data_IF_080998683293
#
_entry.id   IF_080998683293
#
_cell.length_a   1.000
_cell.length_b   1.000
_cell.length_c   1.000
_cell.angle_alpha   90.00
_cell.angle_beta   90.00
_cell.angle_gamma   90.00
#
_symmetry.space_group_name_H-M   'P 1'
#
loop_
_entity.id
_entity.type
_entity.pdbx_description
1 polymer ?
#
# COMPACT_ATOMS: atom_id res chain seq x y z
N UNK A 1 -4.15 -36.22 -17.69
CA UNK A 1 -3.25 -35.36 -17.61
C UNK A 1 -3.55 -34.15 -18.62
N UNK A 2 -4.54 -33.52 -18.84
CA UNK A 2 -4.42 -32.14 -19.59
C UNK A 2 -3.62 -31.60 -19.94
N UNK A 3 -2.76 -31.05 -18.79
CA UNK A 3 -1.76 -30.32 -18.92
C UNK A 3 -0.07 -30.96 -19.10
N UNK A 4 -0.41 -32.35 -19.32
CA UNK A 4 1.22 -33.34 -19.78
C UNK A 4 2.05 -32.92 -18.64
N UNK A 5 1.87 -32.57 -17.05
CA UNK A 5 3.55 -32.11 -16.61
C UNK A 5 3.37 -30.62 -16.72
N UNK A 6 3.21 -29.90 -17.36
CA UNK A 6 3.38 -28.58 -17.22
C UNK A 6 2.77 -27.95 -16.08
N UNK A 7 1.66 -28.35 -15.36
CA UNK A 7 1.59 -27.65 -14.32
C UNK A 7 2.19 -27.14 -13.03
N UNK A 8 3.64 -28.03 -13.02
CA UNK A 8 4.58 -28.30 -12.35
C UNK A 8 5.63 -26.25 -12.28
N UNK A 9 5.56 -25.89 -13.69
CA UNK A 9 5.67 -24.44 -14.11
C UNK A 9 5.16 -23.38 -13.06
N UNK A 10 3.98 -23.41 -12.48
CA UNK A 10 3.13 -23.34 -11.64
C UNK A 10 3.64 -22.52 -10.53
N UNK A 11 4.69 -23.55 -9.47
CA UNK A 11 5.54 -23.15 -8.54
C UNK A 11 6.21 -22.53 -8.67
N UNK A 12 6.79 -22.22 -9.66
CA UNK A 12 8.01 -21.01 -10.37
C UNK A 12 7.52 -20.01 -10.71
N UNK A 13 6.21 -19.63 -11.05
CA UNK A 13 5.47 -18.41 -11.18
C UNK A 13 5.17 -17.64 -9.83
N UNK A 14 5.18 -16.42 -9.79
CA UNK A 14 5.25 -15.36 -9.30
C UNK A 14 3.60 -14.94 -8.59
N UNK A 15 3.04 -16.02 -7.76
CA UNK A 15 1.03 -15.58 -7.74
C UNK A 15 1.23 -15.83 -6.57
N UNK A 16 2.04 -15.99 -5.46
CA UNK A 16 1.73 -15.73 -4.13
C UNK A 16 1.36 -16.85 -3.36
N UNK A 17 0.96 -17.83 -4.08
CA UNK A 17 0.71 -19.18 -3.75
C UNK A 17 1.79 -20.15 -3.70
N UNK A 18 1.92 -21.32 -2.68
CA UNK A 18 2.35 -22.62 -2.94
C UNK A 18 1.67 -23.38 -3.21
N UNK A 19 2.23 -24.00 -4.65
CA UNK A 19 1.27 -25.21 -5.13
C UNK A 19 1.70 -26.48 -5.07
N UNK A 20 0.45 -27.40 -4.60
CA UNK A 20 0.92 -28.72 -4.64
C UNK A 20 0.46 -29.08 -5.61
N UNK A 21 1.10 -30.12 -6.70
CA UNK A 21 0.09 -30.44 -8.20
C UNK A 21 0.10 -32.16 -7.80
N UNK A 22 -0.78 -32.40 -8.06
CA UNK A 22 -1.42 -34.19 -8.05
C UNK A 22 -2.01 -34.39 -9.25
N UNK A 23 -1.88 -35.62 -9.91
CA UNK A 23 -2.78 -36.13 -10.72
C UNK A 23 -3.29 -37.18 -10.09
N UNK A 24 -4.06 -36.89 -9.49
CA UNK A 24 -4.49 -37.83 -8.53
C UNK A 24 -6.28 -37.47 -9.04
N UNK A 25 -7.44 -38.87 -9.05
CA UNK A 25 -8.62 -38.41 -9.87
C UNK A 25 -9.80 -38.37 -8.17
N UNK A 26 -9.02 -37.12 -7.44
CA UNK A 26 -9.85 -36.54 -6.28
C UNK A 26 -10.96 -35.92 -6.25
N UNK A 27 -12.14 -36.42 -5.67
CA UNK A 27 -13.23 -35.78 -5.66
C UNK A 27 -13.73 -34.73 -4.87
N UNK A 28 -14.43 -33.73 -4.85
CA UNK A 28 -14.98 -32.62 -4.18
C UNK A 28 -14.94 -33.18 -2.73
N UNK A 29 -15.53 -33.98 -2.31
CA UNK A 29 -15.90 -34.87 -0.76
C UNK A 29 -14.27 -34.61 -0.37
N UNK A 30 -13.01 -35.42 -0.93
CA UNK A 30 -12.04 -35.60 -0.53
C UNK A 30 -11.13 -34.47 -0.29
N UNK A 31 -10.97 -33.50 -0.87
CA UNK A 31 -10.53 -32.14 -1.06
C UNK A 31 -11.33 -30.98 0.17
N UNK A 32 -12.78 -31.07 0.17
CA UNK A 32 -13.47 -30.32 1.14
C UNK A 32 -13.01 -31.21 2.95
N UNK A 33 -12.79 -32.08 2.65
CA UNK A 33 -12.10 -32.84 4.01
C UNK A 33 -10.52 -32.64 4.18
N UNK A 34 -9.68 -32.16 3.20
CA UNK A 34 -8.24 -31.76 3.20
C UNK A 34 -8.37 -30.23 3.92
N UNK A 35 -9.64 -29.53 3.09
CA UNK A 35 -9.77 -27.65 3.27
C UNK A 35 -10.39 -28.06 5.04
N UNK A 36 -11.21 -28.46 5.51
CA UNK A 36 -11.91 -28.42 6.98
C UNK A 36 -10.85 -28.45 8.40
N UNK A 37 -9.84 -29.49 7.29
CA UNK A 37 -8.68 -30.16 8.54
C UNK A 37 -7.71 -28.92 8.33
N UNK A 38 -7.62 -27.95 7.84
CA UNK A 38 -6.59 -26.72 7.61
C UNK A 38 -5.32 -27.73 7.05
N UNK A 39 -5.61 -28.86 6.55
CA UNK A 39 -4.55 -29.27 5.11
C UNK A 39 -3.91 -27.96 4.17
N UNK A 40 -4.96 -27.96 3.61
CA UNK A 40 -4.75 -27.29 2.45
C UNK A 40 -6.15 -25.87 2.04
N UNK A 41 -5.46 -24.81 1.68
CA UNK A 41 -6.72 -23.58 1.86
C UNK A 41 -7.28 -23.44 1.14
N UNK A 42 -7.21 -23.57 -0.22
CA UNK A 42 -8.07 -23.85 -1.15
C UNK A 42 -7.29 -24.78 -2.05
N UNK A 43 -8.33 -25.51 -3.15
CA UNK A 43 -7.89 -26.44 -4.48
C UNK A 43 -8.50 -25.91 -5.68
N UNK A 44 -7.91 -26.54 -6.98
CA UNK A 44 -8.72 -26.25 -8.44
C UNK A 44 -8.37 -27.66 -8.94
N UNK A 45 -9.75 -28.13 -9.07
CA UNK A 45 -9.85 -29.33 -9.72
C UNK A 45 -10.03 -28.94 -11.45
N UNK A 46 -8.82 -29.82 -12.40
CA UNK A 46 -9.14 -29.44 -13.61
C UNK A 46 -9.44 -31.26 -14.39
N UNK A 47 -10.47 -30.58 -15.20
CA UNK A 47 -11.09 -31.60 -15.51
C UNK A 47 -11.69 -31.48 -17.19
N UNK A 48 -11.24 -32.63 -17.81
CA UNK A 48 -11.51 -32.49 -19.52
C UNK A 48 -12.79 -33.16 -19.63
N UNK A 49 -14.08 -32.36 -20.09
CA UNK A 49 -14.95 -33.33 -20.60
C UNK A 49 -15.02 -32.45 -22.39
N UNK A 50 -15.49 -33.96 -23.17
CA UNK A 50 -15.72 -33.39 -24.87
C UNK A 50 -15.00 -32.38 -25.42
N UNK A 51 -13.93 -32.14 -25.47
CA UNK A 51 -12.80 -30.96 -25.76
C UNK A 51 -13.46 -29.46 -24.87
N UNK A 52 -13.90 -29.74 -23.73
CA UNK A 52 -13.82 -28.57 -22.66
C UNK A 52 -13.12 -28.52 -21.71
N UNK A 53 -12.15 -27.95 -21.08
CA UNK A 53 -11.86 -27.88 -19.87
C UNK A 53 -12.22 -27.49 -19.01
N UNK A 54 -12.99 -27.90 -17.78
CA UNK A 54 -13.89 -27.57 -16.90
C UNK A 54 -12.88 -27.35 -15.53
N UNK A 55 -12.48 -25.87 -14.98
CA UNK A 55 -12.24 -25.61 -13.70
C UNK A 55 -13.08 -25.73 -12.74
N UNK A 56 -12.69 -26.53 -11.70
CA UNK A 56 -13.45 -26.06 -10.49
C UNK A 56 -12.71 -25.75 -9.64
N UNK A 57 -13.30 -24.54 -9.08
CA UNK A 57 -12.09 -23.95 -7.96
C UNK A 57 -13.27 -23.87 -6.13
N UNK A 58 -12.50 -24.80 -5.32
CA UNK A 58 -12.97 -24.86 -4.13
C UNK A 58 -12.18 -24.11 -3.13
N UNK A 59 -13.23 -23.45 -2.57
CA UNK A 59 -12.85 -22.75 -1.23
C UNK A 59 -13.55 -22.87 -0.10
N UNK A 60 -13.07 -22.75 1.24
CA UNK A 60 -13.83 -22.64 2.62
C UNK A 60 -15.25 -22.18 2.19
N UNK A 61 -15.04 -20.81 2.23
CA UNK A 61 -16.18 -19.63 2.02
C UNK A 61 -16.13 -18.90 0.52
N UNK A 62 -17.47 -18.98 0.03
CA UNK A 62 -17.19 -18.33 -1.42
C UNK A 62 -17.63 -17.09 -1.09
N UNK A 63 -18.04 -16.19 0.54
CA UNK A 63 -18.04 -15.26 0.65
C UNK A 63 -17.42 -14.08 0.28
N UNK A 64 -16.23 -14.90 0.75
CA UNK A 64 -14.55 -14.26 0.65
C UNK A 64 -13.73 -14.41 -0.16
N UNK A 65 -14.20 -15.47 -0.88
CA UNK A 65 -13.71 -15.77 -2.61
C UNK A 65 -14.73 -16.03 -3.19
N UNK A 66 -14.95 -15.48 -4.41
CA UNK A 66 -16.54 -15.56 -4.92
C UNK A 66 -15.79 -16.02 -6.40
N UNK A 67 -14.67 -15.85 -7.14
CA UNK A 67 -13.95 -15.89 -8.40
C UNK A 67 -12.63 -16.51 -8.15
N UNK A 68 -12.24 -17.15 -9.21
CA UNK A 68 -10.94 -18.02 -9.39
C UNK A 68 -10.12 -16.59 -9.43
N UNK A 69 -9.17 -16.49 -8.70
CA UNK A 69 -7.96 -15.47 -8.79
C UNK A 69 -7.38 -15.42 -9.95
N UNK A 70 -7.32 -13.98 -10.76
CA UNK A 70 -7.03 -13.78 -12.46
C UNK A 70 -5.42 -14.23 -12.47
N UNK A 71 -4.38 -14.26 -11.73
CA UNK A 71 -3.41 -14.34 -12.01
C UNK A 71 -2.83 -16.17 -12.04
N UNK A 72 -4.17 -17.06 -11.32
CA UNK A 72 -4.35 -18.40 -11.87
C UNK A 72 -4.80 -18.18 -12.69
N UNK A 73 -5.86 -17.63 -13.21
CA UNK A 73 -6.82 -18.35 -14.33
C UNK A 73 -5.95 -17.72 -16.04
N UNK A 74 -5.14 -16.83 -16.07
CA UNK A 74 -4.10 -16.50 -16.89
C UNK A 74 -2.95 -17.26 -16.66
N UNK A 75 -2.34 -17.90 -15.80
CA UNK A 75 -1.77 -18.85 -15.75
C UNK A 75 -1.61 -19.66 -16.07
N UNK A 76 -2.73 -20.54 -16.13
CA UNK A 76 -3.64 -22.09 -16.55
C UNK A 76 -3.05 -21.45 -17.93
N UNK A 77 -4.07 -20.77 -18.31
CA UNK A 77 -4.60 -20.20 -19.80
C UNK A 77 -3.56 -20.41 -20.70
N UNK A 78 -2.50 -19.43 -20.33
CA UNK A 78 -1.13 -19.20 -20.95
C UNK A 78 -0.36 -20.79 -20.83
N UNK A 79 -0.53 -21.22 -20.20
CA UNK A 79 0.64 -22.98 -19.77
C UNK A 79 -0.35 -24.05 -21.03
N UNK A 80 -1.84 -23.68 -21.00
CA UNK A 80 -2.77 -24.89 -21.76
C UNK A 80 -1.98 -23.87 -23.17
N UNK A 81 -2.35 -23.05 -23.64
CA UNK A 81 -2.22 -22.32 -24.50
C UNK A 81 -0.59 -22.73 -25.20
N UNK A 82 0.21 -22.55 -24.54
CA UNK A 82 1.88 -22.64 -24.79
C UNK A 82 1.59 -24.44 -24.98
N UNK A 83 1.10 -25.11 -24.78
CA UNK A 83 1.21 -26.55 -24.79
C UNK A 83 0.65 -27.16 -25.86
N UNK A 84 -0.69 -26.51 -26.19
CA UNK A 84 -1.32 -26.58 -27.83
C UNK A 84 -0.65 -25.79 -28.77
N UNK A 85 0.03 -24.74 -28.30
CA UNK A 85 1.37 -24.62 -29.51
C UNK A 85 2.53 -25.02 -29.85
N UNK A 86 3.14 -25.52 -29.06
CA UNK A 86 4.04 -26.76 -28.71
C UNK A 86 3.41 -27.98 -29.83
N UNK A 87 2.24 -28.42 -29.77
CA UNK A 87 1.50 -29.88 -30.42
C UNK A 87 1.43 -28.95 -32.17
N UNK A 88 1.08 -28.17 -32.01
CA UNK A 88 1.09 -27.72 -33.49
C UNK A 88 2.43 -27.43 -34.92
N UNK A 89 3.32 -28.05 -34.39
CA UNK A 89 4.90 -28.20 -34.46
C UNK A 89 5.01 -27.02 -35.86
N UNK A 90 4.71 -25.92 -35.05
CA UNK A 90 4.94 -24.48 -35.76
C UNK A 90 6.83 -24.06 -35.93
N UNK A 91 7.47 -23.28 -36.92
CA UNK A 91 8.74 -23.71 -37.21
C UNK A 91 8.74 -22.09 -35.86
N UNK A 92 9.94 -21.99 -35.66
CA UNK A 92 10.71 -21.19 -34.93
C UNK A 92 10.11 -19.43 -35.13
N UNK A 93 10.18 -19.21 -36.67
CA UNK A 93 9.79 -18.26 -37.06
C UNK A 93 8.17 -17.63 -37.43
N UNK A 94 7.26 -19.36 -37.17
CA UNK A 94 5.69 -19.25 -37.07
C UNK A 94 5.29 -18.59 -35.86
N UNK A 95 6.29 -19.14 -34.42
CA UNK A 95 6.04 -19.13 -33.80
C UNK A 95 6.43 -17.65 -33.16
N UNK A 96 7.56 -16.65 -33.32
CA UNK A 96 7.80 -15.58 -33.21
C UNK A 96 7.09 -14.24 -33.75
N UNK A 97 6.40 -15.13 -35.35
CA UNK A 97 5.31 -14.02 -35.49
C UNK A 97 3.97 -13.93 -34.79
N UNK A 98 3.38 -15.10 -34.02
CA UNK A 98 1.78 -15.01 -33.32
C UNK A 98 2.63 -14.64 -31.91
N UNK A 99 4.18 -14.12 -31.27
CA UNK A 99 4.20 -13.62 -30.22
C UNK A 99 4.39 -12.54 -30.37
N UNK A 100 3.85 -11.50 -29.79
CA UNK A 100 4.29 -9.99 -29.73
C UNK A 100 5.05 -9.46 -28.96
N UNK A 101 6.15 -9.02 -29.10
CA UNK A 101 7.11 -8.52 -28.40
C UNK A 101 6.62 -6.97 -28.00
N UNK A 102 6.10 -6.97 -26.97
CA UNK A 102 4.85 -5.34 -26.66
C UNK A 102 6.47 -4.37 -25.77
N UNK A 103 6.77 -3.69 -26.52
CA UNK A 103 7.83 -2.34 -25.58
C UNK A 103 6.54 -1.65 -24.87
N UNK A 104 6.48 -1.43 -23.50
CA UNK A 104 5.54 -0.48 -22.76
C UNK A 104 6.11 0.66 -22.50
N UNK A 105 5.88 1.91 -22.73
CA UNK A 105 6.86 3.15 -22.94
C UNK A 105 5.05 3.75 -21.70
N UNK A 106 5.41 4.32 -20.63
CA UNK A 106 4.81 4.89 -19.73
C UNK A 106 5.42 5.89 -19.89
N UNK A 107 4.31 7.23 -20.28
CA UNK A 107 4.62 8.66 -20.42
C UNK A 107 3.60 9.48 -19.45
N UNK A 108 3.74 10.35 -19.03
CA UNK A 108 3.07 11.34 -17.75
C UNK A 108 2.41 12.73 -19.02
N UNK A 109 1.21 12.99 -18.96
CA UNK A 109 0.70 13.92 -19.46
C UNK A 109 0.70 14.82 -18.64
N UNK A 110 1.03 14.72 -17.20
CA UNK A 110 0.84 16.20 -16.28
C UNK A 110 2.44 16.43 -16.35
N UNK A 111 2.76 17.98 -17.01
CA UNK A 111 4.14 18.39 -16.76
C UNK A 111 4.14 19.14 -15.40
N UNK A 112 3.28 18.78 -14.77
CA UNK A 112 3.84 19.16 -12.97
C UNK A 112 3.42 17.89 -12.23
N UNK A 113 4.36 17.20 -12.59
CA UNK A 113 4.28 15.99 -11.69
C UNK A 113 4.37 16.27 -10.27
N UNK A 114 3.13 15.71 -9.42
CA UNK A 114 2.94 15.65 -8.24
C UNK A 114 4.21 14.51 -7.48
N UNK A 115 4.41 14.18 -8.23
CA UNK A 115 5.72 13.21 -8.09
C UNK A 115 6.93 13.54 -7.97
N UNK A 116 6.68 14.92 -8.39
CA UNK A 116 8.29 15.75 -8.65
C UNK A 116 8.57 16.31 -7.00
N UNK A 117 7.42 16.86 -6.07
CA UNK A 117 7.46 17.11 -4.84
C UNK A 117 7.01 16.84 -3.81
N UNK A 118 6.91 14.95 -3.92
CA UNK A 118 6.57 13.98 -2.50
C UNK A 118 7.58 14.51 -1.32
N UNK A 119 8.73 14.42 -1.63
CA UNK A 119 9.72 15.18 -0.80
C UNK A 119 9.31 16.67 0.15
N UNK A 120 9.10 17.31 -0.99
CA UNK A 120 8.74 18.90 -0.86
C UNK A 120 7.87 19.06 0.10
N UNK A 121 6.73 18.16 0.07
CA UNK A 121 5.31 18.42 0.86
C UNK A 121 5.64 17.59 2.85
N UNK A 122 6.77 16.10 1.94
CA UNK A 122 7.07 15.47 3.77
C UNK A 122 7.77 16.75 4.22
N UNK A 123 8.91 17.51 3.61
CA UNK A 123 9.03 18.36 4.28
C UNK A 123 8.73 19.42 4.80
N UNK A 124 7.68 19.79 4.22
CA UNK A 124 6.99 20.82 4.98
C UNK A 124 5.91 20.70 6.01
N UNK A 125 5.26 19.16 5.76
CA UNK A 125 4.60 18.61 6.65
C UNK A 125 5.40 18.67 8.22
N UNK A 126 6.94 17.94 7.94
CA UNK A 126 8.16 18.10 9.57
C UNK A 126 8.33 19.54 9.67
N UNK A 127 8.53 20.05 9.23
CA UNK A 127 8.47 21.71 8.96
C UNK A 127 7.56 22.34 9.81
N UNK A 128 6.11 21.93 9.58
CA UNK A 128 5.31 22.74 10.47
C UNK A 128 5.24 21.86 11.24
N UNK A 129 5.34 20.51 11.67
CA UNK A 129 5.11 19.70 13.07
C UNK A 129 5.98 20.62 14.05
N UNK A 130 7.56 20.80 13.34
CA UNK A 130 8.44 21.12 14.46
C UNK A 130 8.01 22.42 15.06
N UNK A 131 7.45 23.42 13.84
CA UNK A 131 6.62 24.41 14.05
C UNK A 131 6.07 24.51 15.35
N UNK A 132 4.90 24.10 15.08
CA UNK A 132 4.02 23.83 15.80
C UNK A 132 4.73 23.25 17.38
N UNK A 133 5.10 22.26 17.61
CA UNK A 133 6.03 21.49 19.03
C UNK A 133 6.40 22.26 19.27
N UNK A 134 7.18 23.43 18.59
CA UNK A 134 8.05 24.51 19.21
C UNK A 134 7.39 25.67 19.95
N UNK A 135 6.40 25.92 19.37
CA UNK A 135 5.54 26.70 20.24
C UNK A 135 5.16 26.40 21.55
N UNK A 136 4.40 25.12 21.54
CA UNK A 136 3.32 24.34 22.06
C UNK A 136 5.23 23.88 23.57
N UNK A 137 6.32 23.74 23.12
CA UNK A 137 7.31 23.77 24.51
C UNK A 137 7.92 24.93 24.60
N UNK A 138 7.53 25.81 24.15
CA UNK A 138 7.91 27.54 24.43
C UNK A 138 7.06 27.82 25.76
N UNK A 139 5.55 27.45 25.70
CA UNK A 139 4.65 27.79 26.37
C UNK A 139 4.80 26.82 27.63
N UNK A 140 5.05 25.87 27.34
CA UNK A 140 5.12 23.95 28.20
C UNK A 140 6.63 24.95 29.12
N UNK A 141 7.31 25.22 28.80
CA UNK A 141 9.28 25.51 29.68
C UNK A 141 8.61 26.87 29.80
N UNK A 142 7.77 27.51 29.57
CA UNK A 142 7.51 29.02 30.31
C UNK A 142 6.71 28.94 31.83
N UNK A 143 6.19 27.82 31.78
CA UNK A 143 4.66 27.68 32.69
C UNK A 143 5.88 26.86 33.70
N UNK A 144 6.89 25.72 33.27
CA UNK A 144 7.32 25.13 34.19
C UNK A 144 8.71 26.31 34.53
N UNK A 145 9.15 26.58 34.04
CA UNK A 145 10.50 27.49 34.75
C UNK A 145 9.66 28.32 35.60
N UNK A 146 8.33 29.25 35.39
CA UNK A 146 7.24 30.08 36.34
C UNK A 146 7.32 28.99 37.49
N UNK A 147 6.50 27.64 37.63
CA UNK A 147 6.14 27.18 38.58
C UNK A 147 7.71 26.80 39.73
N UNK A 148 8.81 26.58 38.75
CA UNK A 148 10.13 26.60 39.78
C UNK A 148 10.22 27.99 40.08
N UNK A 149 10.50 29.06 39.88
CA UNK A 149 10.63 30.43 40.55
C UNK A 149 9.32 30.83 41.09
N UNK A 150 8.05 30.06 41.03
CA UNK A 150 6.64 30.78 42.07
C UNK A 150 7.23 29.67 43.42
N UNK A 151 7.74 28.71 43.53
CA UNK A 151 7.96 28.28 45.17
C UNK A 151 9.06 29.10 45.53
N UNK A 152 10.02 29.64 45.06
CA UNK A 152 11.34 30.68 45.14
C UNK A 152 10.79 31.83 45.83
N UNK A 153 9.72 32.09 45.08
CA UNK A 153 8.83 33.71 45.27
C UNK A 153 7.53 33.65 45.84
N UNK A 154 6.77 32.42 46.04
CA UNK A 154 5.58 32.84 47.21
C UNK A 154 6.21 32.45 48.66
N UNK A 155 7.59 32.93 48.74
CA UNK A 155 8.00 33.21 50.29
C UNK A 155 8.26 35.02 50.33
N UNK A 156 7.71 35.77 49.31
CA UNK A 156 7.61 37.44 48.84
C UNK A 156 6.14 37.97 48.02
N UNK A 157 5.24 37.63 49.06
CA UNK A 157 4.03 38.04 48.31
C UNK A 157 3.12 38.01 46.96
N UNK A 158 2.06 37.39 47.30
CA UNK A 158 0.25 37.63 47.03
C UNK A 158 -0.24 37.87 45.88
N UNK A 159 -0.05 37.09 44.68
CA UNK A 159 -0.88 36.95 43.71
C UNK A 159 -1.35 35.76 42.66
N UNK A 160 -2.66 35.89 42.72
CA UNK A 160 -3.06 34.19 42.03
C UNK A 160 -2.77 33.67 41.18
N UNK A 161 -1.59 32.69 41.13
CA UNK A 161 -1.37 31.72 40.11
C UNK A 161 -1.69 31.77 38.75
N UNK A 162 -2.85 31.92 39.03
CA UNK A 162 -3.80 31.46 37.68
C UNK A 162 -4.00 32.41 36.29
N UNK A 163 -4.24 33.80 36.86
CA UNK A 163 -4.28 34.64 36.10
C UNK A 163 -2.97 34.98 35.46
N UNK A 164 -2.14 34.67 36.09
CA UNK A 164 -0.54 34.81 35.55
C UNK A 164 -0.13 33.98 34.02
N UNK A 165 -0.83 32.84 34.56
CA UNK A 165 -0.59 31.60 33.05
C UNK A 165 -1.29 31.79 31.99
N UNK A 166 -2.06 32.30 32.12
CA UNK A 166 -3.79 32.62 31.56
C UNK A 166 -3.24 34.07 30.88
N UNK A 167 -2.48 34.96 30.79
CA UNK A 167 -2.23 36.09 30.55
C UNK A 167 -1.21 36.12 29.87
N UNK A 168 0.09 35.02 30.52
CA UNK A 168 1.44 34.39 29.46
C UNK A 168 0.84 33.45 28.56
N UNK A 169 -0.14 32.70 28.33
CA UNK A 169 -1.09 31.76 27.58
C UNK A 169 -1.18 32.62 26.03
N UNK A 170 -2.18 33.88 26.81
CA UNK A 170 -2.41 35.16 25.70
C UNK A 170 -1.30 35.49 24.89
N UNK A 171 -0.45 36.03 25.66
CA UNK A 171 0.61 36.85 25.32
C UNK A 171 1.15 36.48 24.41
N UNK A 172 1.75 34.95 24.68
CA UNK A 172 2.67 33.64 23.68
C UNK A 172 2.11 33.72 22.17
N UNK A 173 0.55 33.21 23.02
CA UNK A 173 -0.16 33.44 21.25
C UNK A 173 -0.06 34.51 20.86
N UNK A 174 -0.34 35.72 21.17
CA UNK A 174 -0.51 37.16 20.31
C UNK A 174 1.24 36.80 19.33
N UNK A 175 1.90 36.60 20.15
CA UNK A 175 3.25 37.11 19.58
C UNK A 175 3.73 35.65 18.20
N UNK A 176 3.07 34.43 18.91
CA UNK A 176 2.73 33.73 17.29
C UNK A 176 2.03 34.12 16.30
N UNK A 177 0.60 34.39 16.71
CA UNK A 177 -0.13 35.23 15.52
C UNK A 177 0.59 36.43 14.84
N UNK A 178 1.60 37.13 15.33
CA UNK A 178 2.32 38.55 15.04
C UNK A 178 3.50 37.72 13.93
N UNK A 179 3.94 36.89 14.23
CA UNK A 179 4.90 36.13 13.51
C UNK A 179 4.37 35.35 12.22
N UNK A 180 2.81 34.46 12.36
CA UNK A 180 2.69 34.01 11.32
C UNK A 180 2.38 35.07 10.47
N UNK A 181 1.45 36.31 10.92
CA UNK A 181 2.13 37.12 9.71
C UNK A 181 3.00 37.83 8.68
N UNK A 182 3.59 37.78 9.91
CA UNK A 182 4.78 38.46 8.78
C UNK A 182 5.57 37.26 8.22
N UNK A 183 5.76 36.04 8.11
CA UNK A 183 6.42 35.33 7.10
C UNK A 183 5.02 34.89 6.09
N UNK A 184 4.11 34.63 5.99
CA UNK A 184 2.82 35.55 4.91
C UNK A 184 2.91 36.78 4.10
N UNK A 185 3.13 37.43 4.95
CA UNK A 185 3.19 38.86 4.23
C UNK A 185 4.76 38.78 3.63
N UNK A 186 5.89 38.50 3.89
CA UNK A 186 7.14 38.57 3.44
C UNK A 186 6.90 37.21 2.78
N UNK A 187 6.34 36.19 2.57
CA UNK A 187 6.05 34.98 1.62
C UNK A 187 5.59 35.53 0.18
N UNK A 188 4.11 36.24 0.26
CA UNK A 188 3.34 36.73 -0.72
C UNK A 188 4.39 38.21 -1.55
N UNK A 189 5.10 38.93 -0.86
CA UNK A 189 5.94 39.93 -1.35
C UNK A 189 6.87 39.50 -2.25
N UNK A 190 7.41 38.36 -1.60
CA UNK A 190 8.74 37.63 -2.21
C UNK A 190 7.75 36.84 -3.74
N UNK A 191 6.94 35.95 -3.67
CA UNK A 191 6.29 36.07 -4.80
C UNK A 191 5.69 36.55 -6.31
N UNK A 192 5.45 38.10 -5.67
CA UNK A 192 5.23 38.92 -6.62
C UNK A 192 6.64 39.64 -7.13
N UNK A 193 7.32 39.40 -6.36
CA UNK A 193 8.97 39.68 -6.75
C UNK A 193 9.59 39.19 -7.88
N UNK A 194 9.23 37.75 -7.76
CA UNK A 194 9.82 36.91 -8.59
C UNK A 194 8.99 36.14 -9.43
#
# INVERSE_FOLDING_TARGET
NVFEGTLENLKQMDLGYEFEITNEDLKFEDVKKKIENEEIKEAIIINQENEKIKVLYIVENKTTMNEVPEGCMNALTSLYSNLRISKLGLTEQQLQSITPNFEFDIEQTEEKSASGNILVMMLMSIVLFYAIYFCAYQVSSSITTEKTSKIIETLVTSTSPKTIVLGKTIGIGLVGLAQMILIVATALISAKTF
#
